data_IF_464151226887
#
_entry.id   IF_464151226887
#
_cell.length_a   1.000
_cell.length_b   1.000
_cell.length_c   1.000
_cell.angle_alpha   90.00
_cell.angle_beta   90.00
_cell.angle_gamma   90.00
#
_symmetry.space_group_name_H-M   'P 1'
#
loop_
_entity.id
_entity.type
_entity.pdbx_description
1 polymer ?
#
# COMPACT_ATOMS: atom_id res chain seq x y z
N UNK A 1 0.16 20.04 20.91
CA UNK A 1 0.60 20.87 19.33
C UNK A 1 1.16 19.11 18.30
N UNK A 2 2.20 18.05 19.10
CA UNK A 2 2.19 17.51 18.75
C UNK A 2 1.36 15.78 18.64
N UNK A 3 0.31 15.94 19.29
CA UNK A 3 -1.06 14.79 19.64
C UNK A 3 -1.34 15.28 18.79
N UNK A 4 -1.69 16.33 18.57
CA UNK A 4 -3.09 17.04 17.42
C UNK A 4 -2.72 16.37 15.75
N UNK A 5 -1.54 16.79 15.46
CA UNK A 5 -0.79 16.34 14.14
C UNK A 5 -0.96 15.00 14.13
N UNK A 6 -0.43 13.61 14.82
CA UNK A 6 -0.40 12.30 15.01
C UNK A 6 -1.94 12.14 14.71
N UNK A 7 -2.74 12.35 15.71
CA UNK A 7 -4.42 12.17 15.56
C UNK A 7 -4.90 12.69 13.86
N UNK A 8 -4.23 13.93 13.29
CA UNK A 8 -4.85 14.03 12.40
C UNK A 8 -4.33 13.04 11.09
N UNK A 9 -2.55 12.46 11.20
CA UNK A 9 -2.32 11.94 10.25
C UNK A 9 -3.20 10.38 10.46
N UNK A 10 -3.48 9.95 11.67
CA UNK A 10 -3.73 8.56 11.84
C UNK A 10 -5.83 8.65 10.96
N UNK A 11 -5.79 9.97 11.16
CA UNK A 11 -7.54 10.26 11.06
C UNK A 11 -7.43 10.30 9.34
N UNK A 12 -6.28 10.29 8.82
CA UNK A 12 -6.87 10.83 7.06
C UNK A 12 -6.02 9.16 6.72
N UNK A 13 -4.90 8.85 7.30
CA UNK A 13 -4.86 7.55 6.87
C UNK A 13 -6.16 6.89 7.65
N UNK A 14 -6.14 6.08 8.31
CA UNK A 14 -7.92 5.89 8.34
C UNK A 14 -9.11 5.91 7.09
N UNK A 15 -9.22 7.29 6.84
CA UNK A 15 -10.50 7.08 6.06
C UNK A 15 -10.05 6.85 4.47
N UNK A 16 -8.65 7.32 4.37
CA UNK A 16 -8.05 7.02 3.04
C UNK A 16 -8.18 5.66 2.58
N UNK A 17 -7.71 4.57 4.04
CA UNK A 17 -7.59 3.16 3.72
C UNK A 17 -8.92 2.75 3.37
N UNK A 18 -9.68 2.87 4.64
CA UNK A 18 -11.21 2.57 4.44
C UNK A 18 -11.65 3.10 2.93
N UNK A 19 -11.51 4.03 2.48
CA UNK A 19 -12.04 4.64 1.31
C UNK A 19 -11.50 3.57 -0.05
N UNK A 20 -10.30 3.40 -0.17
CA UNK A 20 -9.65 2.64 -0.88
C UNK A 20 -9.77 1.45 -1.10
N UNK A 21 -10.18 0.34 0.42
CA UNK A 21 -10.16 -0.72 0.49
C UNK A 21 -11.48 -1.00 -0.50
N UNK A 22 -12.41 -0.53 -0.75
CA UNK A 22 -13.33 -0.89 -1.43
C UNK A 22 -12.76 -1.20 -3.10
N UNK A 23 -11.48 -0.02 -3.02
CA UNK A 23 -11.42 -1.08 -4.66
C UNK A 23 -10.92 -2.24 -4.94
N UNK A 24 -10.57 -2.97 -3.42
CA UNK A 24 -10.23 -4.36 -3.68
C UNK A 24 -11.44 -5.00 -4.16
N UNK A 25 -13.19 -4.77 -3.95
CA UNK A 25 -13.90 -5.66 -4.31
C UNK A 25 -14.17 -5.24 -5.76
N UNK A 26 -13.94 -4.12 -5.78
CA UNK A 26 -13.77 -3.38 -7.20
C UNK A 26 -12.80 -4.62 -8.21
N UNK A 27 -11.37 -4.73 -8.25
CA UNK A 27 -10.84 -5.50 -8.41
C UNK A 27 -10.64 -6.99 -8.98
N UNK A 28 -11.06 -7.47 -7.52
CA UNK A 28 -11.99 -8.98 -7.72
C UNK A 28 -13.01 -8.92 -8.70
N UNK A 29 -13.70 -8.35 -8.82
CA UNK A 29 -14.98 -8.60 -9.60
C UNK A 29 -14.32 -8.61 -11.35
N UNK A 30 -13.53 -7.18 -11.41
CA UNK A 30 -13.03 -6.70 -12.73
C UNK A 30 -11.72 -8.13 -12.95
N UNK A 31 -10.90 -8.78 -12.40
CA UNK A 31 -10.44 -9.68 -12.64
C UNK A 31 -10.85 -11.01 -12.63
N UNK A 32 -12.11 -11.08 -11.93
CA UNK A 32 -13.36 -12.51 -12.27
C UNK A 32 -14.01 -12.48 -13.74
N UNK A 33 -14.17 -10.82 -14.40
CA UNK A 33 -14.73 -10.52 -15.70
C UNK A 33 -14.01 -10.86 -16.44
N UNK A 34 -12.78 -10.79 -16.48
CA UNK A 34 -11.67 -10.97 -17.02
C UNK A 34 -11.40 -12.20 -17.36
N UNK A 35 -11.14 -13.55 -16.11
CA UNK A 35 -11.11 -14.40 -16.34
C UNK A 35 -12.16 -15.18 -16.88
N UNK A 36 -13.42 -14.75 -16.79
CA UNK A 36 -14.50 -15.74 -17.41
C UNK A 36 -14.19 -15.77 -18.82
N UNK A 37 -13.95 -13.87 -19.04
CA UNK A 37 -14.14 -13.63 -20.79
C UNK A 37 -13.29 -14.08 -21.55
N UNK A 38 -11.76 -14.33 -21.14
CA UNK A 38 -11.14 -14.54 -21.75
C UNK A 38 -10.68 -15.70 -21.84
N UNK A 39 -10.72 -16.79 -20.94
CA UNK A 39 -10.68 -18.30 -20.66
C UNK A 39 -11.89 -19.12 -21.13
N UNK A 40 -12.97 -18.39 -20.47
CA UNK A 40 -14.45 -18.96 -20.90
C UNK A 40 -14.89 -18.58 -22.39
N UNK A 41 -14.82 -17.20 -22.74
CA UNK A 41 -15.88 -17.25 -23.89
C UNK A 41 -14.42 -16.58 -25.22
N UNK A 42 -13.14 -16.69 -24.78
CA UNK A 42 -12.05 -16.27 -25.69
C UNK A 42 -12.38 -14.66 -26.34
N UNK A 43 -12.49 -13.85 -25.31
CA UNK A 43 -13.39 -12.41 -25.58
C UNK A 43 -12.39 -11.61 -24.62
N UNK A 44 -11.38 -10.86 -25.27
CA UNK A 44 -10.57 -10.11 -24.31
C UNK A 44 -10.55 -8.60 -24.50
N UNK A 45 -10.46 -7.81 -23.58
CA UNK A 45 -10.33 -6.38 -24.09
C UNK A 45 -9.06 -6.02 -22.99
N UNK A 46 -7.57 -5.34 -23.87
CA UNK A 46 -6.40 -4.71 -23.25
C UNK A 46 -7.06 -3.88 -22.06
N UNK A 47 -7.90 -2.78 -22.38
CA UNK A 47 -8.43 -1.69 -21.35
C UNK A 47 -8.78 -2.15 -20.06
N UNK A 48 -9.28 -3.15 -20.04
CA UNK A 48 -10.36 -4.36 -19.07
C UNK A 48 -9.10 -5.16 -18.16
N UNK A 49 -8.45 -5.63 -19.04
CA UNK A 49 -6.86 -6.41 -18.28
C UNK A 49 -6.05 -5.22 -17.46
N UNK A 50 -5.48 -3.81 -18.21
CA UNK A 50 -5.06 -3.07 -17.37
C UNK A 50 -6.10 -2.52 -16.15
N UNK A 51 -7.00 -2.14 -16.34
CA UNK A 51 -8.00 -1.67 -15.26
C UNK A 51 -7.04 -2.12 -13.58
N UNK A 52 -7.55 -3.46 -13.72
CA UNK A 52 -7.18 -4.53 -12.69
C UNK A 52 -5.66 -3.99 -11.88
N UNK A 53 -4.60 -3.86 -13.07
CA UNK A 53 -3.88 -3.59 -12.89
C UNK A 53 -3.42 -2.40 -12.27
N UNK A 54 -3.80 -1.10 -12.52
CA UNK A 54 -4.17 -0.37 -11.97
C UNK A 54 -4.71 0.16 -10.62
N UNK A 55 -5.75 -0.87 -10.74
CA UNK A 55 -6.36 -0.59 -9.54
C UNK A 55 -5.23 -1.11 -8.27
N UNK A 56 -4.97 -2.33 -8.34
CA UNK A 56 -4.21 -2.99 -7.56
C UNK A 56 -2.74 -1.80 -6.79
N UNK A 57 -2.57 -0.92 -8.10
CA UNK A 57 -1.11 -0.12 -7.89
C UNK A 57 -1.24 1.44 -6.91
N UNK A 58 -2.64 1.73 -6.99
CA UNK A 58 -3.63 2.37 -6.39
C UNK A 58 -3.85 2.05 -5.05
N UNK A 59 -4.63 0.48 -4.58
CA UNK A 59 -4.41 -0.09 -3.58
C UNK A 59 -3.10 -0.04 -3.46
N UNK A 60 -2.11 -0.50 -3.57
CA UNK A 60 -0.43 -0.88 -3.13
C UNK A 60 -0.19 0.47 -2.20
N UNK A 61 -0.12 1.36 -3.32
CA UNK A 61 0.71 2.99 -2.89
C UNK A 61 -0.18 4.05 -1.62
N UNK A 62 -1.93 3.91 -1.78
CA UNK A 62 -2.06 4.50 -0.96
C UNK A 62 -2.73 3.78 0.46
N UNK A 63 -2.70 2.57 0.27
CA UNK A 63 -2.87 1.75 1.74
C UNK A 63 -1.93 1.10 2.05
N UNK A 64 -0.57 1.05 1.51
CA UNK A 64 0.45 1.19 2.97
C UNK A 64 0.64 2.08 4.14
N UNK A 65 0.49 3.38 3.79
CA UNK A 65 0.36 3.99 5.40
C UNK A 65 -0.77 3.48 6.31
N UNK A 66 -1.72 3.55 5.70
CA UNK A 66 -3.24 2.37 6.87
C UNK A 66 -2.69 1.36 7.30
N UNK A 67 -2.28 -0.14 6.59
CA UNK A 67 -1.71 -1.34 6.92
C UNK A 67 -0.43 -0.56 7.80
N UNK A 68 0.37 -0.13 7.60
CA UNK A 68 1.63 0.51 8.56
C UNK A 68 1.00 1.23 9.97
N UNK A 69 -0.23 1.65 10.04
CA UNK A 69 -0.91 2.27 11.33
C UNK A 69 -1.51 1.25 11.97
N UNK A 70 -2.40 0.16 11.45
CA UNK A 70 -2.82 -1.22 11.84
C UNK A 70 -1.54 -1.84 12.29
N UNK A 71 -0.56 -1.83 11.95
CA UNK A 71 0.92 -2.73 12.80
C UNK A 71 0.47 -4.31 11.30
N UNK A 72 -0.06 -3.90 10.16
CA UNK A 72 -0.16 -5.03 9.72
C UNK A 72 0.95 -5.62 8.61
N UNK A 73 2.36 -4.89 8.78
CA UNK A 73 3.39 -5.09 8.61
C UNK A 73 4.03 -6.67 9.02
N UNK A 74 4.43 -7.46 7.90
CA UNK A 74 4.74 -8.19 8.54
C UNK A 74 6.05 -8.13 9.17
N UNK A 75 5.84 -8.56 10.65
CA UNK A 75 7.33 -8.09 11.73
C UNK A 75 7.79 -9.88 11.84
N UNK A 76 8.72 -10.00 12.60
CA UNK A 76 9.52 -10.94 13.01
C UNK A 76 8.54 -11.22 14.64
N UNK A 77 7.36 -11.92 14.48
CA UNK A 77 6.93 -11.81 16.22
C UNK A 77 7.61 -12.37 17.01
N UNK A 78 8.42 -13.42 17.10
CA UNK A 78 9.51 -13.35 18.38
C UNK A 78 10.19 -12.40 19.04
N UNK A 79 10.92 -11.81 17.85
CA UNK A 79 11.70 -10.54 18.98
C UNK A 79 10.36 -9.48 19.37
N UNK A 80 9.59 -8.88 18.46
CA UNK A 80 8.81 -8.15 18.57
C UNK A 80 7.83 -8.20 19.89
N UNK A 81 7.01 -9.82 20.50
CA UNK A 81 6.63 -10.42 21.64
C UNK A 81 7.39 -10.12 23.17
N UNK A 82 8.82 -10.94 22.74
CA UNK A 82 9.76 -10.77 23.95
C UNK A 82 9.95 -9.58 24.47
N UNK A 83 10.02 -7.98 23.57
CA UNK A 83 10.60 -6.80 24.03
C UNK A 83 9.19 -5.65 24.46
N UNK A 84 9.97 -4.32 25.04
CA UNK A 84 9.21 -3.95 26.21
C UNK A 84 8.78 -2.51 24.52
N UNK A 85 7.45 -1.98 25.24
CA UNK A 85 6.98 -0.44 24.48
C UNK A 85 8.30 0.42 24.11
N UNK A 86 9.35 0.80 25.19
CA UNK A 86 10.34 1.59 24.51
C UNK A 86 10.78 1.04 23.51
N UNK A 87 11.44 -0.24 23.83
CA UNK A 87 12.60 -1.00 22.42
C UNK A 87 11.31 -1.08 21.33
N UNK A 88 10.03 -1.29 21.63
CA UNK A 88 9.52 -1.30 19.88
C UNK A 88 9.44 -0.15 19.28
N UNK A 89 9.46 0.70 20.42
CA UNK A 89 9.28 2.24 19.37
C UNK A 89 10.70 2.62 18.75
N UNK A 90 11.87 2.05 19.21
CA UNK A 90 13.02 2.72 19.14
C UNK A 90 12.85 1.24 17.56
N UNK A 91 12.67 0.27 17.28
CA UNK A 91 12.91 -0.99 16.10
C UNK A 91 12.08 -0.12 15.11
N UNK A 92 10.85 0.54 15.53
CA UNK A 92 10.24 1.37 14.59
C UNK A 92 10.75 2.25 13.79
N UNK A 93 11.21 3.36 14.65
CA UNK A 93 11.93 4.52 14.58
C UNK A 93 13.32 3.96 13.50
N UNK A 94 14.00 3.12 13.82
CA UNK A 94 15.33 2.92 13.34
C UNK A 94 14.80 1.97 12.26
N UNK A 95 13.84 0.90 11.39
CA UNK A 95 13.40 0.74 10.27
C UNK A 95 12.72 1.27 9.58
N UNK A 96 12.37 2.62 10.15
CA UNK A 96 11.86 3.84 9.13
C UNK A 96 12.97 4.40 8.49
N UNK A 97 13.75 4.69 9.49
CA UNK A 97 14.90 5.79 9.19
C UNK A 97 16.09 4.75 8.01
N UNK A 98 16.34 4.16 8.26
CA UNK A 98 17.26 2.88 7.86
C UNK A 98 16.65 2.13 6.86
N UNK A 99 15.52 1.21 6.71
CA UNK A 99 15.13 0.46 5.61
C UNK A 99 14.09 0.91 5.20
N UNK A 100 13.00 1.90 5.31
CA UNK A 100 11.57 2.13 4.47
C UNK A 100 11.99 3.61 3.49
N UNK A 101 13.03 4.50 4.30
CA UNK A 101 12.98 6.16 3.58
C UNK A 101 14.18 5.60 2.50
N UNK A 102 15.06 5.16 2.86
CA UNK A 102 16.48 4.61 1.67
C UNK A 102 15.39 3.40 0.37
N UNK A 103 14.34 2.81 1.04
CA UNK A 103 14.01 2.56 -0.29
C UNK A 103 12.79 3.33 -0.85
N UNK A 104 12.18 4.18 -0.32
CA UNK A 104 11.29 5.13 -0.91
C UNK A 104 12.44 6.34 -1.36
N UNK A 105 13.16 6.56 -1.28
CA UNK A 105 14.72 7.34 -2.13
C UNK A 105 14.74 6.30 -3.23
N UNK A 106 15.00 5.63 -3.40
CA UNK A 106 15.45 4.08 -4.07
C UNK A 106 14.30 4.06 -5.37
N UNK A 107 13.10 4.21 -4.95
CA UNK A 107 11.62 4.23 -6.01
C UNK A 107 11.61 4.78 -6.51
N UNK A 108 11.87 6.77 -5.60
CA UNK A 108 11.85 7.67 -5.98
C UNK A 108 12.31 7.82 -7.15
N UNK A 109 13.90 7.67 -6.80
CA UNK A 109 14.85 7.92 -8.18
C UNK A 109 14.96 6.88 -9.13
N UNK A 110 13.88 5.69 -9.09
CA UNK A 110 13.78 5.16 -10.13
C UNK A 110 12.77 5.18 -10.91
N UNK A 111 11.29 5.82 -10.47
CA UNK A 111 10.59 6.17 -10.56
C UNK A 111 10.37 7.95 -11.40
N UNK A 112 11.24 8.55 -11.58
CA UNK A 112 11.47 10.08 -11.65
C UNK A 112 11.40 10.18 -12.72
N UNK A 113 12.60 8.97 -13.94
CA UNK A 113 12.35 9.53 -15.56
C UNK A 113 11.03 9.13 -16.04
N UNK A 114 10.21 7.92 -15.38
CA UNK A 114 9.30 7.80 -15.91
C UNK A 114 7.99 8.73 -15.58
N UNK A 115 7.70 9.72 -14.45
CA UNK A 115 6.66 10.08 -13.88
C UNK A 115 7.39 11.17 -14.96
N UNK A 116 8.49 11.79 -15.54
CA UNK A 116 8.91 13.15 -16.03
C UNK A 116 8.05 12.99 -17.47
N UNK A 117 7.97 11.58 -18.55
CA UNK A 117 7.33 11.33 -19.42
C UNK A 117 6.03 10.63 -19.67
N UNK A 118 5.40 11.46 -18.39
CA UNK A 118 3.89 10.55 -18.67
C UNK A 118 2.82 10.97 -18.98
N UNK A 119 3.14 12.51 -19.83
CA UNK A 119 2.19 13.08 -20.66
C UNK A 119 2.70 13.60 -22.00
#
# INVERSE_FOLDING_TARGET
MLKTIVRLIELLNERVGRAVSWLVVLMVFTTFLVAVLRYGLSLGWVWLQESYVWMHGIIFMVAAGYTLLHDGHVRIDLIYGAVGTKTKAWINLLGVLLLLLPMLAVVWWAAYPYVLLSW
#
